data_IF_747610849389
#
_entry.id   IF_747610849389
#
_cell.length_a   1.000
_cell.length_b   1.000
_cell.length_c   1.000
_cell.angle_alpha   90.00
_cell.angle_beta   90.00
_cell.angle_gamma   90.00
#
_symmetry.space_group_name_H-M   'P 1'
#
loop_
_entity.id
_entity.type
_entity.pdbx_description
1 polymer ?
#
# COMPACT_ATOMS: atom_id res chain seq x y z
N UNK A 1 -3.81 28.34 7.04
CA UNK A 1 -3.38 27.06 7.63
C UNK A 1 -2.77 25.79 6.60
N UNK A 2 -2.25 25.21 6.71
CA UNK A 2 -1.29 24.26 5.53
C UNK A 2 -1.16 23.08 6.14
N UNK A 3 -1.77 22.07 5.22
CA UNK A 3 -2.03 21.10 5.56
C UNK A 3 -0.70 20.23 4.63
N UNK A 4 -0.25 19.19 5.04
CA UNK A 4 1.05 18.39 4.60
C UNK A 4 0.67 17.16 4.44
N UNK A 5 0.58 16.52 3.28
CA UNK A 5 0.44 15.25 2.74
C UNK A 5 1.62 14.43 2.77
N UNK A 6 1.98 13.69 3.54
CA UNK A 6 3.09 12.93 3.61
C UNK A 6 2.96 11.44 2.84
N UNK A 7 3.79 11.16 1.65
CA UNK A 7 3.97 9.54 1.64
C UNK A 7 5.35 9.33 1.13
N UNK A 8 5.32 8.13 0.80
CA UNK A 8 6.87 7.59 0.94
C UNK A 8 8.01 7.89 0.29
N UNK A 9 7.86 8.71 -0.49
CA UNK A 9 8.52 9.53 -1.87
C UNK A 9 9.19 10.68 -0.80
N UNK A 10 8.55 10.95 0.83
CA UNK A 10 9.15 12.23 1.57
C UNK A 10 10.39 10.98 2.26
N UNK A 11 9.84 9.88 2.41
CA UNK A 11 11.59 9.40 3.13
C UNK A 11 12.52 8.86 2.20
N UNK A 12 11.92 8.27 1.08
CA UNK A 12 13.34 8.32 -0.14
C UNK A 12 14.01 9.44 -0.47
N UNK A 13 13.30 10.87 -0.58
CA UNK A 13 14.06 11.88 -0.89
C UNK A 13 15.52 12.68 0.44
N UNK A 14 15.07 11.82 1.30
CA UNK A 14 15.76 11.80 2.39
C UNK A 14 16.73 10.31 2.28
N UNK A 15 16.95 9.96 1.34
CA UNK A 15 17.79 8.65 1.24
C UNK A 15 17.42 7.38 2.12
N UNK A 16 16.27 7.53 2.73
CA UNK A 16 15.97 6.66 3.82
C UNK A 16 15.17 5.62 3.01
N UNK A 17 15.82 4.02 3.61
CA UNK A 17 15.22 3.17 2.48
C UNK A 17 14.14 2.09 2.90
N UNK A 18 12.89 2.79 2.30
CA UNK A 18 11.62 2.79 2.45
C UNK A 18 11.36 2.39 1.58
N UNK A 19 11.86 1.24 0.18
CA UNK A 19 10.92 0.80 -0.60
C UNK A 19 10.36 -0.50 -0.31
N UNK A 20 9.74 -0.78 -0.77
CA UNK A 20 9.33 -2.12 -0.43
C UNK A 20 10.03 -3.13 -1.45
N UNK A 21 10.93 -2.60 -2.37
CA UNK A 21 12.38 -3.79 -2.54
C UNK A 21 13.20 -3.58 -1.65
N UNK A 22 13.62 -2.10 -0.89
CA UNK A 22 14.07 -2.86 0.39
C UNK A 22 13.71 -3.70 1.89
N UNK A 23 11.94 -3.80 1.62
CA UNK A 23 11.18 -4.75 2.30
C UNK A 23 12.09 -5.94 1.53
N UNK A 24 11.56 -6.03 1.02
CA UNK A 24 11.78 -7.43 -0.36
C UNK A 24 13.42 -8.14 0.28
N UNK A 25 14.28 -7.35 0.66
CA UNK A 25 15.50 -7.88 0.47
C UNK A 25 15.80 -8.07 2.08
N UNK A 26 14.76 -7.17 3.14
CA UNK A 26 14.35 -7.76 4.24
C UNK A 26 13.86 -9.02 4.75
N UNK A 27 12.85 -8.98 4.35
CA UNK A 27 11.95 -10.30 4.59
C UNK A 27 12.85 -11.66 4.03
N UNK A 28 13.57 -11.85 2.84
CA UNK A 28 14.11 -12.66 2.13
C UNK A 28 15.36 -12.74 3.50
N UNK A 29 15.84 -12.05 3.87
CA UNK A 29 16.74 -12.20 4.87
C UNK A 29 16.50 -12.77 6.14
N UNK A 30 15.38 -11.95 6.29
CA UNK A 30 14.99 -12.55 8.17
C UNK A 30 13.52 -13.29 8.36
N UNK A 31 12.79 -13.43 7.14
CA UNK A 31 11.30 -14.29 7.09
C UNK A 31 11.95 -15.49 7.01
N UNK A 32 10.56 -16.65 6.63
CA UNK A 32 10.38 -17.59 6.70
C UNK A 32 10.09 -17.97 4.80
N UNK A 33 11.82 -18.27 4.80
CA UNK A 33 12.03 -18.36 2.63
C UNK A 33 10.93 -19.54 2.64
N UNK A 34 10.41 -20.11 2.66
CA UNK A 34 9.01 -20.72 2.29
C UNK A 34 7.83 -20.10 2.26
N UNK A 35 7.62 -19.42 2.83
CA UNK A 35 6.36 -18.29 3.16
C UNK A 35 6.59 -17.18 2.15
N UNK A 36 7.63 -16.59 2.30
CA UNK A 36 8.19 -15.09 1.18
C UNK A 36 8.04 -16.16 -0.63
N UNK A 37 8.50 -17.04 -0.46
CA UNK A 37 8.49 -17.73 -1.80
C UNK A 37 7.51 -18.17 -2.19
N UNK A 38 6.61 -18.62 -1.38
CA UNK A 38 4.88 -18.74 -1.57
C UNK A 38 4.25 -17.46 -2.13
N UNK A 39 4.76 -16.41 -1.22
CA UNK A 39 4.02 -14.75 -1.48
C UNK A 39 4.51 -14.57 -2.85
N UNK A 40 5.63 -14.54 -3.41
CA UNK A 40 5.97 -14.03 -4.60
C UNK A 40 5.20 -15.18 -6.09
N UNK A 41 5.53 -16.28 -5.48
CA UNK A 41 4.27 -17.02 -6.50
C UNK A 41 3.19 -17.18 -6.40
N UNK A 42 2.22 -16.45 -5.43
CA UNK A 42 1.27 -15.99 -5.44
C UNK A 42 0.89 -14.69 -6.14
N UNK A 43 1.73 -13.61 -6.00
CA UNK A 43 2.08 -12.65 -6.98
C UNK A 43 3.16 -12.73 -7.58
N UNK A 44 3.04 -13.52 -8.53
CA UNK A 44 4.30 -13.20 -9.83
C UNK A 44 4.51 -11.89 -10.27
N UNK A 45 6.31 -11.87 -10.23
CA UNK A 45 6.51 -10.35 -10.79
C UNK A 45 6.73 -9.40 -12.44
N UNK A 46 5.79 -10.17 -13.23
CA UNK A 46 5.55 -9.81 -14.16
C UNK A 46 4.83 -9.35 -14.46
N UNK A 47 4.32 -7.65 -14.91
CA UNK A 47 3.05 -6.73 -15.28
C UNK A 47 2.88 -6.73 -16.64
N UNK A 48 2.20 -7.64 -17.51
CA UNK A 48 2.04 -8.13 -18.76
C UNK A 48 1.84 -6.83 -19.75
N UNK A 49 1.36 -5.48 -18.96
CA UNK A 49 1.79 -4.26 -19.47
C UNK A 49 2.60 -3.18 -19.36
N UNK A 50 4.00 -4.04 -19.03
CA UNK A 50 5.10 -3.42 -18.36
C UNK A 50 6.06 -3.62 -19.37
N UNK A 51 6.64 -2.53 -20.17
CA UNK A 51 7.60 -3.44 -21.48
C UNK A 51 8.99 -3.03 -20.06
N UNK A 52 9.34 -3.35 -18.60
CA UNK A 52 10.16 -3.36 -17.91
C UNK A 52 10.18 -4.48 -17.35
N UNK A 53 9.91 -5.40 -17.04
CA UNK A 53 10.49 -6.72 -16.05
C UNK A 53 10.54 -5.81 -14.64
N UNK A 54 10.27 -4.84 -14.43
CA UNK A 54 9.32 -4.09 -13.15
C UNK A 54 8.80 -5.24 -12.05
N UNK A 55 9.36 -5.57 -11.26
CA UNK A 55 8.83 -6.76 -9.71
C UNK A 55 7.35 -5.92 -9.71
N UNK A 56 6.34 -6.28 -9.89
CA UNK A 56 4.86 -5.60 -9.78
C UNK A 56 4.71 -5.86 -8.30
N UNK A 57 5.00 -7.13 -7.78
CA UNK A 57 4.82 -6.93 -6.23
C UNK A 57 5.62 -5.97 -5.34
N UNK A 58 6.74 -6.35 -5.58
CA UNK A 58 7.94 -5.28 -5.01
C UNK A 58 8.18 -3.95 -5.44
N UNK A 59 7.43 -3.25 -6.44
CA UNK A 59 7.07 -2.05 -6.55
C UNK A 59 6.20 -1.41 -6.42
N UNK A 60 4.31 -1.82 -6.35
CA UNK A 60 3.55 -1.90 -5.75
C UNK A 60 3.10 -2.95 -5.26
N UNK A 61 3.24 -2.78 -3.65
CA UNK A 61 2.71 -3.92 -3.27
C UNK A 61 1.01 -3.88 -2.51
N UNK A 62 0.88 -2.71 -2.02
CA UNK A 62 -0.73 -2.99 -1.97
C UNK A 62 -1.66 -3.20 -2.98
N UNK A 63 -1.24 -2.34 -4.10
CA UNK A 63 -2.12 -2.52 -5.25
C UNK A 63 -1.76 -4.45 -5.83
N UNK A 64 -0.75 -4.52 -5.35
CA UNK A 64 -0.31 -6.29 -6.02
C UNK A 64 -1.08 -6.95 -5.21
N UNK A 65 -0.83 -6.98 -4.38
CA UNK A 65 -1.59 -7.94 -2.49
C UNK A 65 -3.35 -8.12 -2.86
N UNK A 66 -4.27 -7.27 -4.35
CA UNK A 66 -5.05 -7.31 -4.35
C UNK A 66 -5.61 -7.80 -6.02
N UNK A 67 -4.48 -8.49 -6.20
CA UNK A 67 -4.46 -9.46 -7.44
C UNK A 67 -3.54 -10.65 -7.84
N UNK A 68 -3.77 -11.55 -7.00
CA UNK A 68 -3.30 -12.56 -6.95
C UNK A 68 -3.37 -13.58 -8.12
N UNK A 69 -2.57 -14.43 -8.49
CA UNK A 69 -2.77 -15.32 -9.21
C UNK A 69 -2.77 -17.18 -8.78
N UNK A 70 -4.39 -17.02 -8.80
CA UNK A 70 -5.09 -17.49 -8.35
C UNK A 70 -4.61 -19.09 -8.60
N UNK A 71 -4.78 -19.66 -9.92
CA UNK A 71 -4.00 -20.87 -10.23
C UNK A 71 -2.43 -20.86 -9.75
N UNK A 72 -1.29 -20.26 -10.28
CA UNK A 72 -0.46 -20.27 -9.15
C UNK A 72 -0.15 -20.27 -7.95
N UNK A 73 -1.14 -19.74 -6.59
CA UNK A 73 -1.11 -20.04 -5.86
C UNK A 73 -1.55 -21.03 -5.20
N UNK A 74 -2.68 -21.82 -5.77
CA UNK A 74 -3.49 -23.38 -5.74
C UNK A 74 -2.50 -24.31 -6.18
N UNK A 75 -1.90 -24.22 -7.29
CA UNK A 75 -0.57 -25.10 -8.02
C UNK A 75 0.31 -24.95 -6.53
N UNK A 76 0.56 -24.25 -6.36
CA UNK A 76 1.98 -23.97 -5.02
C UNK A 76 1.78 -24.71 -3.81
N UNK A 77 0.38 -24.57 -3.46
CA UNK A 77 0.07 -24.82 -2.20
C UNK A 77 -0.35 -26.69 -2.36
N UNK A 78 -0.97 -27.20 -3.37
CA UNK A 78 -1.32 -28.04 -3.28
C UNK A 78 -0.58 -28.78 -4.32
N UNK A 79 0.71 -29.02 -4.79
CA UNK A 79 1.40 -29.94 -5.69
C UNK A 79 1.67 -31.20 -4.90
N UNK A 80 2.44 -31.20 -3.78
CA UNK A 80 2.75 -32.13 -3.01
C UNK A 80 1.26 -32.35 -2.24
N UNK A 81 0.33 -32.47 -2.51
CA UNK A 81 -0.51 -33.21 -1.67
C UNK A 81 -1.27 -34.75 -3.19
N UNK A 82 -0.73 -35.73 -2.72
CA UNK A 82 -1.27 -37.25 -3.41
C UNK A 82 -2.67 -37.88 -2.79
N UNK A 83 -3.26 -38.17 -3.66
CA UNK A 83 -4.02 -39.06 -3.59
C UNK A 83 -3.61 -40.31 -3.48
N UNK A 84 -3.78 -41.10 -2.60
CA UNK A 84 -3.95 -42.44 -1.77
C UNK A 84 -4.95 -43.24 -1.97
N UNK A 85 -4.65 -44.63 -2.51
CA UNK A 85 -6.04 -44.73 -3.01
C UNK A 85 -6.58 -45.47 -2.13
N UNK A 86 -8.12 -45.10 -2.21
CA UNK A 86 -9.17 -45.81 -1.47
C UNK A 86 -9.55 -44.21 -0.60
N UNK A 87 -8.78 -42.95 -0.76
CA UNK A 87 -8.89 -41.90 0.46
C UNK A 87 -9.11 -40.82 -0.81
N UNK A 88 -9.42 -41.00 -1.64
CA UNK A 88 -10.59 -39.88 -2.35
C UNK A 88 -11.14 -38.39 -1.94
N UNK A 89 -12.09 -38.97 -0.96
CA UNK A 89 -12.32 -37.97 0.23
C UNK A 89 -11.34 -36.91 0.63
N UNK A 90 -10.56 -37.90 1.29
CA UNK A 90 -9.33 -37.41 2.29
C UNK A 90 -8.65 -36.59 1.01
N UNK A 91 -8.29 -36.51 -0.09
CA UNK A 91 -7.79 -36.08 -1.29
C UNK A 91 -8.34 -34.74 -1.16
N UNK A 92 -9.82 -34.53 -1.22
CA UNK A 92 -10.35 -33.74 -1.88
C UNK A 92 -10.64 -33.12 -0.69
N UNK A 93 -10.41 -32.83 0.78
CA UNK A 93 -10.66 -32.10 1.66
C UNK A 93 -9.81 -31.84 1.94
N UNK A 94 -7.83 -32.35 1.71
CA UNK A 94 -6.69 -31.46 1.81
C UNK A 94 -7.04 -30.42 0.24
N UNK A 95 -6.88 -30.78 -0.68
CA UNK A 95 -7.68 -29.68 -1.97
C UNK A 95 -7.89 -28.88 -1.38
N UNK A 96 -8.92 -28.87 -1.08
CA UNK A 96 -9.90 -27.29 -0.82
C UNK A 96 -9.45 -26.54 0.61
N UNK A 97 -9.04 -27.35 1.72
CA UNK A 97 -9.16 -26.69 2.89
C UNK A 97 -7.33 -26.38 2.86
N UNK A 98 -6.49 -26.46 1.78
CA UNK A 98 -4.83 -26.13 1.75
C UNK A 98 -4.79 -24.92 1.71
N UNK A 99 -5.13 -24.13 0.96
CA UNK A 99 -5.23 -23.04 0.24
C UNK A 99 -5.64 -21.98 1.49
N UNK A 100 -6.84 -21.82 2.16
CA UNK A 100 -6.87 -21.25 3.63
C UNK A 100 -5.55 -20.90 4.55
N UNK A 101 -5.26 -22.60 4.78
CA UNK A 101 -3.90 -22.64 5.68
C UNK A 101 -2.91 -22.21 5.65
N UNK A 102 -2.29 -22.28 4.34
CA UNK A 102 -1.02 -21.75 4.13
C UNK A 102 -1.19 -20.76 3.89
N UNK A 103 -2.11 -20.09 2.89
CA UNK A 103 -2.45 -18.58 2.92
C UNK A 103 -1.94 -17.60 4.09
N UNK A 104 -3.21 -18.38 5.07
CA UNK A 104 -2.99 -17.54 6.61
C UNK A 104 -1.95 -17.71 7.17
N UNK A 105 -1.17 -18.66 6.76
CA UNK A 105 0.81 -18.55 7.42
C UNK A 105 1.40 -17.93 7.04
N UNK A 106 1.02 -17.50 5.14
CA UNK A 106 2.07 -16.78 4.80
C UNK A 106 1.70 -15.23 5.07
N UNK A 107 0.67 -14.89 5.00
CA UNK A 107 0.10 -13.52 5.41
C UNK A 107 0.48 -12.99 7.24
N UNK A 108 0.54 -14.10 7.61
CA UNK A 108 0.75 -13.90 9.16
C UNK A 108 2.24 -13.99 9.53
N UNK A 109 3.32 -14.95 8.25
CA UNK A 109 4.75 -14.17 8.22
C UNK A 109 4.70 -12.49 7.90
N UNK A 110 3.88 -12.66 6.81
CA UNK A 110 4.13 -11.07 5.98
C UNK A 110 3.92 -10.50 6.85
N UNK A 111 3.02 -10.23 7.86
CA UNK A 111 2.80 -8.94 8.80
C UNK A 111 3.94 -8.77 9.99
N UNK A 112 4.26 -10.11 10.15
CA UNK A 112 5.29 -10.26 11.18
C UNK A 112 6.62 -9.51 10.94
N UNK A 113 6.90 -9.55 9.36
CA UNK A 113 8.35 -9.78 8.89
C UNK A 113 8.18 -8.04 8.28
N UNK A 114 6.92 -7.41 8.17
CA UNK A 114 6.74 -6.62 7.57
C UNK A 114 6.80 -5.17 8.99
N UNK A 115 5.95 -5.53 10.31
CA UNK A 115 6.41 -4.81 11.14
C UNK A 115 7.61 -4.64 11.66
N UNK A 116 8.25 -5.94 11.76
CA UNK A 116 10.12 -5.92 12.06
C UNK A 116 10.88 -5.03 11.03
N UNK A 117 10.44 -4.95 10.01
CA UNK A 117 11.24 -4.07 9.02
C UNK A 117 10.88 -2.75 9.10
N UNK A 118 9.79 -2.52 9.17
CA UNK A 118 9.61 -0.63 9.44
C UNK A 118 10.03 -0.84 10.44
N UNK A 119 10.41 -1.13 11.70
CA UNK A 119 11.31 -0.87 12.83
C UNK A 119 12.67 -0.86 12.64
N UNK A 120 12.57 -1.43 11.77
CA UNK A 120 14.34 -1.98 11.23
C UNK A 120 14.80 -0.64 10.32
N UNK A 121 13.81 0.08 9.80
CA UNK A 121 14.50 1.57 8.83
C UNK A 121 14.99 2.33 9.95
N UNK A 122 16.48 2.74 9.08
CA UNK A 122 16.70 3.95 9.87
C UNK A 122 16.71 5.38 9.35
N UNK A 123 16.49 6.04 10.04
CA UNK A 123 16.05 7.73 10.16
C UNK A 123 16.93 8.25 9.85
N UNK A 124 18.01 8.00 10.35
CA UNK A 124 19.33 8.76 11.48
C UNK A 124 20.10 9.29 9.68
N UNK A 125 19.07 10.45 9.64
CA UNK A 125 19.66 11.10 8.57
C UNK A 125 19.53 12.44 8.41
N UNK A 126 20.23 13.23 7.70
CA UNK A 126 20.69 14.60 8.02
C UNK A 126 18.63 15.66 6.85
N UNK A 127 18.22 16.52 7.65
CA UNK A 127 17.33 16.84 7.13
C UNK A 127 17.31 17.48 6.20
N UNK A 128 16.68 17.68 5.01
CA UNK A 128 16.55 18.45 3.85
C UNK A 128 16.37 20.01 4.06
N UNK A 129 17.32 20.97 3.85
CA UNK A 129 17.89 22.05 4.31
C UNK A 129 16.54 23.09 3.30
N UNK A 130 16.13 22.26 2.12
CA UNK A 130 15.33 23.59 1.54
C UNK A 130 14.25 22.88 0.77
N UNK A 131 12.90 22.70 1.74
CA UNK A 131 11.95 21.59 1.41
C UNK A 131 10.75 22.30 0.32
N UNK A 132 10.58 22.64 -0.78
CA UNK A 132 9.84 23.54 -1.01
C UNK A 132 8.37 23.32 -0.39
N UNK A 133 7.63 24.54 -0.13
CA UNK A 133 6.53 24.85 0.33
C UNK A 133 6.33 24.09 1.96
N UNK A 134 7.13 23.14 2.68
CA UNK A 134 6.91 22.57 3.68
C UNK A 134 6.99 23.62 4.80
N UNK A 135 5.96 23.72 5.84
CA UNK A 135 5.89 24.47 7.01
C UNK A 135 5.51 23.87 8.59
N UNK A 136 6.35 24.07 9.03
CA UNK A 136 6.23 22.95 10.67
C UNK A 136 5.18 23.19 11.56
N UNK A 137 4.49 24.41 11.36
CA UNK A 137 3.21 24.68 12.13
C UNK A 137 2.20 24.60 11.31
N UNK A 138 1.69 23.64 10.28
CA UNK A 138 0.81 22.73 9.29
C UNK A 138 0.78 22.16 10.24
N UNK A 139 -0.83 21.24 9.60
CA UNK A 139 -1.27 20.05 10.09
C UNK A 139 -0.32 19.20 9.07
N UNK A 140 -0.61 17.49 9.66
CA UNK A 140 0.10 16.65 8.59
C UNK A 140 -0.84 15.38 8.62
N UNK A 141 -0.86 14.74 7.10
CA UNK A 141 -1.78 13.45 7.28
C UNK A 141 -0.29 12.52 6.40
N UNK A 142 -0.08 11.51 7.53
CA UNK A 142 1.16 10.91 7.07
C UNK A 142 1.06 9.69 6.38
N UNK A 143 0.84 9.13 5.41
CA UNK A 143 1.01 7.41 5.07
C UNK A 143 2.16 6.53 5.44
N UNK A 144 3.53 7.41 6.12
CA UNK A 144 4.37 6.66 6.05
C UNK A 144 4.47 6.60 7.73
N UNK A 145 5.34 5.35 7.67
CA UNK A 145 5.11 4.50 9.00
C UNK A 145 6.29 5.17 10.11
N UNK A 146 7.10 5.72 9.27
CA UNK A 146 8.57 6.33 10.29
C UNK A 146 7.95 7.94 10.98
N UNK A 147 9.27 8.24 11.54
CA UNK A 147 8.78 9.16 12.75
C UNK A 147 9.72 10.35 12.03
N UNK A 148 9.63 10.23 10.82
CA UNK A 148 11.05 11.22 10.01
C UNK A 148 10.42 12.62 10.10
N UNK A 149 8.99 13.01 10.34
CA UNK A 149 8.69 14.11 10.59
C UNK A 149 9.14 15.04 12.09
N UNK A 150 8.95 13.86 12.83
CA UNK A 150 9.13 14.19 14.26
C UNK A 150 10.73 14.49 14.10
N UNK A 151 11.73 13.68 13.66
CA UNK A 151 12.93 13.54 14.34
C UNK A 151 13.41 14.29 13.86
N UNK A 152 13.39 14.42 12.17
CA UNK A 152 14.59 15.39 11.35
C UNK A 152 13.65 16.99 11.57
N UNK A 153 12.30 16.88 11.40
CA UNK A 153 11.92 18.31 11.45
C UNK A 153 11.30 19.34 12.64
N UNK A 154 10.81 17.98 13.73
CA UNK A 154 10.77 18.77 15.00
C UNK A 154 9.53 19.17 14.94
N UNK A 155 8.57 18.13 13.43
CA UNK A 155 6.94 18.90 13.95
C UNK A 155 6.72 18.06 15.26
N UNK A 156 5.48 18.74 15.91
CA UNK A 156 4.87 18.40 16.81
C UNK A 156 3.85 16.86 17.09
N UNK A 157 3.94 15.85 17.63
CA UNK A 157 3.60 14.87 17.15
C UNK A 157 1.71 15.04 17.24
N UNK A 158 1.49 15.86 18.31
CA UNK A 158 -0.05 16.35 17.96
C UNK A 158 -0.71 16.96 16.96
N UNK A 159 -0.03 17.35 15.91
CA UNK A 159 -0.23 18.02 14.48
C UNK A 159 -0.09 16.68 13.70
N UNK A 160 0.71 15.72 13.52
CA UNK A 160 0.47 14.21 13.07
C UNK A 160 -0.68 13.70 12.51
N UNK A 161 -1.46 13.24 11.67
CA UNK A 161 -2.41 11.86 11.78
C UNK A 161 -1.34 11.04 11.32
N UNK A 162 -1.00 9.92 11.54
CA UNK A 162 -0.51 8.29 10.98
C UNK A 162 -1.54 7.80 10.68
N UNK A 163 -2.06 8.19 9.33
CA UNK A 163 -3.03 7.25 8.63
C UNK A 163 -3.11 5.65 8.86
N UNK A 164 -1.91 5.14 8.69
CA UNK A 164 -1.57 3.97 8.29
C UNK A 164 -0.88 3.08 9.40
N UNK A 165 -1.05 3.82 11.11
CA UNK A 165 -0.42 3.32 12.14
C UNK A 165 1.39 4.36 11.57
N UNK A 166 1.98 3.74 13.05
CA UNK A 166 3.72 4.20 13.12
C UNK A 166 4.32 3.17 13.70
N UNK A 167 5.52 2.90 13.93
CA UNK A 167 6.40 2.11 14.22
C UNK A 167 6.64 2.89 15.70
N UNK A 168 7.39 2.03 16.49
CA UNK A 168 7.21 2.22 17.79
C UNK A 168 5.86 3.15 18.68
N UNK A 169 4.87 2.45 18.09
CA UNK A 169 3.47 2.83 19.47
C UNK A 169 2.99 1.35 19.60
N UNK A 170 2.35 2.18 19.96
CA UNK A 170 0.72 0.52 19.62
C UNK A 170 0.11 0.54 18.70
N UNK A 171 -0.31 1.38 18.21
CA UNK A 171 -0.82 1.84 16.61
C UNK A 171 -0.74 0.43 15.70
N UNK A 172 -1.57 -0.13 15.70
CA UNK A 172 -1.57 -1.45 14.06
C UNK A 172 -1.21 -0.74 12.87
N UNK A 173 0.21 -1.40 12.50
CA UNK A 173 0.33 -0.80 11.06
C UNK A 173 -0.40 -1.63 10.00
N UNK A 174 -1.34 -0.96 9.33
CA UNK A 174 -2.21 -1.00 7.94
C UNK A 174 -1.02 -0.69 6.77
N UNK A 175 -1.02 -2.03 6.06
CA UNK A 175 -0.70 -2.84 4.87
C UNK A 175 -1.91 -3.39 4.63
N UNK A 176 -1.95 -3.45 2.77
CA UNK A 176 -3.35 -4.25 2.17
C UNK A 176 -3.77 -3.14 1.10
N UNK A 177 -4.78 -4.37 0.69
CA UNK A 177 -5.20 -3.60 -0.87
C UNK A 177 -6.79 -3.31 -0.82
N UNK A 178 -7.69 -2.48 -1.75
CA UNK A 178 -8.95 -1.83 -1.59
C UNK A 178 -9.90 -2.93 -2.78
N UNK A 179 -9.04 -3.95 -3.54
CA UNK A 179 -9.84 -4.69 -4.28
C UNK A 179 -10.72 -5.93 -3.39
N UNK A 180 -12.45 -6.46 -3.77
CA UNK A 180 -12.83 -7.29 -3.85
C UNK A 180 -13.11 -8.58 -4.39
N UNK A 181 -12.51 -9.73 -3.91
CA UNK A 181 -12.24 -11.54 -4.70
C UNK A 181 -13.13 -11.95 -4.75
N UNK A 182 -13.10 -12.59 -5.62
CA UNK A 182 -14.21 -14.19 -5.47
C UNK A 182 -13.42 -15.15 -6.53
N UNK A 183 -13.29 -16.30 -6.00
CA UNK A 183 -12.46 -17.64 -6.61
C UNK A 183 -13.60 -17.88 -7.21
N UNK A 184 -14.90 -17.84 -7.87
CA UNK A 184 -15.63 -18.28 -9.35
C UNK A 184 -15.19 -17.64 -10.37
N UNK A 185 -15.17 -16.10 -9.93
CA UNK A 185 -14.67 -15.77 -11.20
C UNK A 185 -13.23 -15.91 -11.54
N UNK A 186 -12.77 -16.28 -11.01
CA UNK A 186 -10.89 -16.79 -11.17
C UNK A 186 -10.83 -18.25 -12.48
N UNK A 187 -11.58 -19.32 -12.20
CA UNK A 187 -12.01 -20.69 -12.39
C UNK A 187 -11.63 -20.83 -13.71
N UNK A 188 -10.88 -21.70 -14.20
CA UNK A 188 -11.33 -22.38 -15.77
C UNK A 188 -12.44 -22.39 -16.47
N UNK A 189 -12.10 -22.96 -17.65
CA UNK A 189 -13.91 -23.18 -18.22
C UNK A 189 -14.05 -24.45 -17.81
N UNK A 190 -13.24 -25.29 -17.23
CA UNK A 190 -13.63 -26.97 -17.17
C UNK A 190 -12.90 -27.02 -15.72
N UNK A 191 -13.42 -26.42 -14.63
CA UNK A 191 -12.21 -26.87 -13.09
C UNK A 191 -13.13 -27.77 -12.23
N UNK A 192 -12.37 -28.14 -12.21
CA UNK A 192 -11.73 -29.83 -11.17
C UNK A 192 -13.19 -29.13 -9.74
N UNK A 193 -14.02 -30.49 -9.64
CA UNK A 193 -15.11 -29.97 -8.28
C UNK A 193 -14.14 -29.03 -6.94
N UNK A 194 -13.01 -30.04 -6.78
CA UNK A 194 -12.33 -29.24 -5.42
C UNK A 194 -11.40 -27.84 -5.62
N UNK A 195 -11.18 -27.33 -6.63
CA UNK A 195 -10.96 -26.02 -6.87
C UNK A 195 -12.15 -24.59 -7.23
N UNK A 196 -13.17 -25.53 -7.03
CA UNK A 196 -14.25 -24.39 -6.70
C UNK A 196 -14.12 -23.88 -4.93
N UNK A 197 -13.90 -24.96 -4.01
CA UNK A 197 -13.87 -24.47 -2.70
C UNK A 197 -12.36 -23.94 -2.21
N UNK A 198 -11.30 -24.21 -3.23
CA UNK A 198 -10.17 -24.00 -3.23
C UNK A 198 -9.89 -22.43 -3.27
N UNK A 199 -10.61 -22.08 -4.57
CA UNK A 199 -10.40 -20.64 -5.02
C UNK A 199 -11.18 -19.77 -4.39
N UNK A 200 -12.31 -20.39 -3.51
CA UNK A 200 -12.82 -19.22 -2.92
C UNK A 200 -12.42 -19.46 -1.29
N UNK A 201 -11.40 -20.33 -0.92
CA UNK A 201 -10.61 -19.95 0.24
C UNK A 201 -9.66 -18.90 -0.40
N UNK A 202 -8.68 -19.05 -1.04
CA UNK A 202 -7.92 -18.34 -1.80
C UNK A 202 -8.43 -17.03 -1.73
N UNK A 203 -9.61 -16.65 -2.45
CA UNK A 203 -10.56 -15.10 -2.19
C UNK A 203 -11.07 -14.63 -0.67
N UNK A 204 -11.29 -15.83 0.03
CA UNK A 204 -11.83 -15.54 1.32
C UNK A 204 -10.09 -14.56 2.03
N UNK A 205 -9.53 -15.63 1.86
CA UNK A 205 -7.77 -14.80 3.15
C UNK A 205 -7.10 -13.41 2.28
N UNK A 206 -7.25 -13.67 0.70
CA UNK A 206 -6.91 -12.37 0.52
C UNK A 206 -7.78 -11.62 1.08
N UNK A 207 -9.10 -11.23 0.58
CA UNK A 207 -10.33 -10.73 0.83
C UNK A 207 -10.26 -9.90 2.52
N UNK A 208 -9.76 -11.01 3.23
CA UNK A 208 -8.86 -10.56 4.85
C UNK A 208 -8.10 -9.47 5.09
N UNK A 209 -7.06 -9.48 3.90
CA UNK A 209 -5.92 -8.62 3.69
C UNK A 209 -6.32 -6.73 2.84
N UNK A 210 -7.66 -6.83 3.01
CA UNK A 210 -8.22 -5.63 2.55
C UNK A 210 -8.19 -4.49 3.91
N UNK A 211 -7.89 -3.37 3.28
CA UNK A 211 -8.03 -2.23 4.12
C UNK A 211 -9.04 -1.57 4.29
N UNK A 212 -9.97 -1.37 5.50
CA UNK A 212 -10.93 -1.03 6.19
C UNK A 212 -10.95 0.36 6.02
N UNK A 213 -10.51 1.18 4.67
CA UNK A 213 -10.60 2.32 4.21
C UNK A 213 -11.79 3.56 5.23
N UNK A 214 -13.26 3.06 4.92
CA UNK A 214 -14.05 3.51 5.54
C UNK A 214 -14.40 3.64 6.65
N UNK A 215 -13.50 2.54 7.48
CA UNK A 215 -13.51 2.47 8.73
C UNK A 215 -11.93 3.20 9.89
N UNK A 216 -11.36 3.34 9.01
CA UNK A 216 -10.25 4.23 8.95
C UNK A 216 -10.62 5.94 9.29
N UNK A 217 -11.45 5.98 7.71
CA UNK A 217 -11.93 7.19 7.88
C UNK A 217 -12.74 8.00 8.94
N UNK A 218 -13.40 6.70 9.09
CA UNK A 218 -14.98 7.00 10.40
C UNK A 218 -13.79 7.14 11.69
N UNK A 219 -13.06 6.70 12.33
CA UNK A 219 -12.09 6.62 13.25
C UNK A 219 -11.68 8.11 13.66
N UNK A 220 -11.04 8.73 12.10
CA UNK A 220 -10.57 10.17 11.92
C UNK A 220 -11.22 10.74 12.29
N UNK A 221 -12.98 11.15 12.80
CA UNK A 221 -13.51 12.14 12.05
C UNK A 221 -13.31 13.03 12.78
N UNK A 222 -12.84 13.52 13.79
CA UNK A 222 -11.90 14.61 14.60
C UNK A 222 -10.92 14.97 13.98
N UNK A 223 -9.81 14.20 13.39
CA UNK A 223 -9.06 15.50 12.42
C UNK A 223 -9.47 15.51 10.97
N UNK A 224 -10.82 14.75 10.55
CA UNK A 224 -11.05 15.82 9.15
C UNK A 224 -12.05 16.94 9.64
N UNK A 225 -12.42 16.89 10.26
CA UNK A 225 -13.29 18.26 11.42
C UNK A 225 -12.27 19.37 11.07
N UNK A 226 -11.07 19.01 11.40
CA UNK A 226 -9.93 20.14 11.98
C UNK A 226 -9.02 20.54 10.73
N UNK A 227 -9.72 20.32 9.30
CA UNK A 227 -9.23 20.29 8.40
C UNK A 227 -9.82 21.73 7.68
N UNK A 228 -11.14 22.36 8.23
CA UNK A 228 -12.20 23.30 7.79
C UNK A 228 -11.75 24.65 7.61
N UNK A 229 -10.12 24.74 8.62
CA UNK A 229 -9.42 26.12 8.48
C UNK A 229 -8.13 25.76 7.73
N UNK A 230 -7.81 25.13 6.92
CA UNK A 230 -6.67 24.72 5.93
C UNK A 230 -7.70 25.39 4.63
N UNK A 231 -5.96 26.23 4.05
CA UNK A 231 -6.33 27.11 3.03
C UNK A 231 -5.32 26.83 2.05
N UNK A 232 -4.24 26.11 2.23
CA UNK A 232 -3.09 25.43 1.62
C UNK A 232 -2.85 23.69 1.77
N UNK A 233 -2.95 23.10 0.75
CA UNK A 233 -2.72 21.51 1.06
C UNK A 233 -1.57 21.09 -0.24
N UNK A 234 -0.14 20.49 0.90
CA UNK A 234 1.00 20.27 -0.04
C UNK A 234 1.00 18.85 0.10
N UNK A 235 1.01 17.89 -1.14
CA UNK A 235 1.16 15.98 -1.04
C UNK A 235 3.14 16.30 -1.38
N UNK A 236 3.41 15.71 -0.42
CA UNK A 236 5.26 15.48 -0.38
C UNK A 236 5.24 14.00 -0.67
N UNK A 237 5.74 13.23 -1.82
CA UNK A 237 6.44 12.25 -1.59
C UNK A 237 5.03 11.56 -1.98
N UNK A 238 3.73 11.22 -2.16
CA UNK A 238 3.13 10.88 -2.10
C UNK A 238 2.30 10.00 -3.84
N UNK A 239 2.49 8.77 -4.28
CA UNK A 239 2.23 8.28 -5.50
C UNK A 239 0.20 8.45 -5.93
N UNK A 240 -0.46 8.72 -4.86
CA UNK A 240 -1.98 9.01 -5.17
C UNK A 240 -2.69 7.61 -5.78
N UNK A 241 -2.67 6.60 -5.57
CA UNK A 241 -2.67 4.97 -5.86
C UNK A 241 -4.27 5.12 -5.45
N UNK A 242 -4.90 4.60 -6.45
CA UNK A 242 -6.50 4.22 -5.94
C UNK A 242 -6.91 3.90 -5.13
N UNK A 243 -5.88 3.05 -3.93
CA UNK A 243 -6.18 2.76 -2.92
C UNK A 243 -6.41 3.90 -1.48
N UNK A 244 -5.67 4.72 -2.18
CA UNK A 244 -5.59 5.59 -1.05
C UNK A 244 -6.44 7.24 -1.23
N UNK A 245 -6.45 7.08 -2.74
CA UNK A 245 -7.84 8.13 -2.82
C UNK A 245 -9.08 8.89 -2.24
N UNK A 246 -9.51 7.31 -1.37
CA UNK A 246 -10.62 8.24 -0.89
C UNK A 246 -10.50 8.97 0.34
N UNK A 247 -9.23 9.02 1.18
CA UNK A 247 -8.63 9.77 2.01
C UNK A 247 -8.64 11.33 1.26
N UNK A 248 -8.08 11.00 0.03
CA UNK A 248 -7.93 12.44 -0.88
C UNK A 248 -9.07 13.29 -0.75
N UNK A 249 -10.33 12.53 -1.29
CA UNK A 249 -11.81 12.75 -1.30
C UNK A 249 -11.84 13.40 0.02
N UNK A 250 -11.73 12.90 1.13
CA UNK A 250 -12.37 13.13 1.99
C UNK A 250 -11.24 14.86 2.62
N UNK A 251 -10.17 14.30 2.88
CA UNK A 251 -9.15 16.11 2.61
C UNK A 251 -10.19 17.11 1.45
N UNK A 252 -10.32 16.89 0.15
CA UNK A 252 -10.87 17.74 -0.92
C UNK A 252 -12.71 18.14 -0.17
N UNK A 253 -13.31 17.24 0.72
CA UNK A 253 -14.53 18.09 1.41
C UNK A 253 -14.65 18.31 2.41
N UNK A 254 -12.91 18.61 3.50
CA UNK A 254 -13.08 18.65 4.59
C UNK A 254 -12.24 20.46 4.70
N UNK A 255 -11.36 20.48 3.36
CA UNK A 255 -10.46 21.83 3.45
C UNK A 255 -11.41 23.06 2.99
N UNK A 256 -11.09 24.21 2.34
CA UNK A 256 -11.74 25.39 2.63
C UNK A 256 -12.06 25.20 0.67
N UNK A 257 -12.83 25.52 0.21
CA UNK A 257 -13.48 25.54 -0.94
C UNK A 257 -11.95 25.85 -2.09
N UNK A 258 -11.50 27.38 -1.76
CA UNK A 258 -10.37 27.87 -2.47
C UNK A 258 -9.31 27.64 -1.68
N UNK A 259 -9.02 26.21 -1.65
CA UNK A 259 -8.05 26.21 -1.12
C UNK A 259 -6.78 25.78 -2.21
N UNK A 260 -5.55 26.09 -1.82
CA UNK A 260 -4.61 25.82 -3.13
C UNK A 260 -3.79 24.32 -2.57
N UNK A 261 -3.84 23.84 -4.06
CA UNK A 261 -3.18 22.45 -3.96
C UNK A 261 -1.66 22.67 -4.35
N UNK A 262 -0.67 21.62 -3.62
CA UNK A 262 0.41 21.44 -4.40
C UNK A 262 0.77 20.21 -4.19
N UNK A 263 1.55 19.49 -5.37
CA UNK A 263 1.89 18.43 -6.00
C UNK A 263 3.14 18.57 -5.76
N UNK A 264 3.82 17.38 -5.12
CA UNK A 264 5.00 17.12 -5.37
C UNK A 264 5.17 15.81 -6.68
N UNK A 265 6.24 16.30 -7.48
CA UNK A 265 7.03 15.27 -8.61
C UNK A 265 7.83 14.92 -8.32
N UNK A 266 8.12 13.76 -8.51
CA UNK A 266 9.60 13.65 -8.94
C UNK A 266 9.77 12.95 -10.63
N UNK A 267 11.05 12.58 -10.71
CA UNK A 267 11.14 12.42 -12.68
C UNK A 267 12.82 12.18 -12.87
N UNK A 268 13.15 11.09 -13.75
CA UNK A 268 14.69 10.88 -13.73
C UNK A 268 14.43 11.18 -15.01
N UNK A 269 13.62 11.42 -15.74
CA UNK A 269 13.83 11.91 -17.51
C UNK A 269 12.64 12.77 -17.82
N UNK A 270 12.67 13.57 -19.08
CA UNK A 270 11.69 14.32 -19.24
C UNK A 270 10.03 13.60 -19.63
N UNK A 271 10.52 12.35 -19.74
CA UNK A 271 9.04 10.81 -20.41
C UNK A 271 8.50 11.20 -18.72
N UNK A 272 8.84 10.75 -18.02
CA UNK A 272 8.27 10.71 -16.68
C UNK A 272 8.22 11.79 -15.60
N UNK A 273 8.68 12.84 -16.19
CA UNK A 273 8.01 14.28 -15.79
C UNK A 273 6.23 14.31 -16.51
N UNK A 274 6.66 14.11 -17.73
CA UNK A 274 5.51 14.02 -18.53
C UNK A 274 3.77 12.99 -17.80
N UNK A 275 4.27 11.83 -17.30
CA UNK A 275 3.56 11.09 -17.13
C UNK A 275 3.30 11.47 -15.95
N UNK A 276 4.15 11.71 -14.83
CA UNK A 276 3.88 11.98 -13.33
C UNK A 276 2.98 13.71 -13.59
N UNK A 277 3.23 14.49 -14.67
CA UNK A 277 1.93 15.47 -14.84
C UNK A 277 0.73 15.19 -14.83
N UNK A 278 0.85 14.05 -15.89
CA UNK A 278 -0.49 13.93 -16.41
C UNK A 278 -1.59 13.09 -15.22
N UNK A 279 -0.64 12.64 -14.51
CA UNK A 279 -1.32 11.43 -13.29
C UNK A 279 -2.17 12.70 -12.12
N UNK A 280 -0.84 13.79 -12.07
CA UNK A 280 -1.69 14.60 -11.13
C UNK A 280 -2.57 15.63 -11.98
N UNK A 281 -2.61 16.00 -13.23
CA UNK A 281 -3.92 15.96 -13.75
C UNK A 281 -5.44 15.48 -13.84
N UNK A 282 -5.18 13.96 -13.52
CA UNK A 282 -6.01 13.39 -13.27
C UNK A 282 -6.61 13.26 -11.91
N UNK A 283 -5.80 12.98 -11.03
CA UNK A 283 -5.96 13.57 -9.57
C UNK A 283 -6.99 14.60 -9.38
N UNK A 284 -6.47 15.81 -9.63
CA UNK A 284 -6.98 16.99 -9.88
C UNK A 284 -8.32 17.07 -10.15
N UNK A 285 -8.58 16.60 -11.75
CA UNK A 285 -9.62 15.98 -12.46
C UNK A 285 -11.21 15.14 -11.23
N UNK A 286 -10.31 14.08 -10.87
CA UNK A 286 -11.29 13.06 -10.16
C UNK A 286 -11.75 13.84 -8.49
N UNK A 287 -10.46 14.34 -8.20
CA UNK A 287 -11.41 15.40 -7.08
C UNK A 287 -11.84 16.90 -6.86
N UNK A 288 -12.22 16.88 -8.57
CA UNK A 288 -13.25 17.69 -8.43
C UNK A 288 -12.58 19.82 -7.91
N UNK A 289 -11.60 19.25 -8.30
CA UNK A 289 -10.26 20.49 -7.68
C UNK A 289 -9.96 21.80 -9.03
N UNK A 290 -10.55 23.42 -8.52
CA UNK A 290 -9.99 24.07 -9.40
C UNK A 290 -8.35 24.10 -10.17
N UNK A 291 -8.54 23.38 -11.17
CA UNK A 291 -7.03 23.66 -12.07
C UNK A 291 -6.39 25.02 -11.68
N UNK A 292 -6.65 26.34 -11.72
CA UNK A 292 -5.92 27.27 -10.99
C UNK A 292 -5.13 27.64 -9.89
N UNK A 293 -5.87 26.75 -9.28
CA UNK A 293 -5.35 26.47 -7.60
C UNK A 293 -4.53 25.61 -7.69
N UNK A 294 -4.29 24.73 -8.54
CA UNK A 294 -3.56 23.64 -8.28
C UNK A 294 -2.02 23.85 -9.24
N UNK A 295 -0.79 23.24 -8.38
CA UNK A 295 0.66 23.43 -8.78
C UNK A 295 1.28 22.57 -8.74
N UNK A 296 2.46 22.11 -9.77
CA UNK A 296 3.15 21.36 -9.13
C UNK A 296 4.57 21.69 -9.14
N UNK A 297 5.28 21.04 -8.39
CA UNK A 297 6.67 21.20 -7.70
C UNK A 297 7.78 20.43 -7.84
N UNK A 298 8.72 20.34 -7.90
CA UNK A 298 10.13 18.87 -8.03
C UNK A 298 10.53 19.11 -6.51
N UNK A 299 10.49 17.31 -6.00
CA UNK A 299 11.28 17.09 -4.84
C UNK A 299 12.11 16.24 -4.96
#
# INVERSE_FOLDING_TARGET
MTLHIIGNGFDLCHGIASRYTDFKDYAWKHGNQYYIGLLETCYPDVNPQSDNNELYLWCDLERALGNPNFQSAFDAITDDIEMEDGHEGRYQAQMEDAPEYYLDMMFGEFHSVFGDWVNYIDINVEPLRNLEHFERKGLFLSFNYTETLEQLYRVSRENINYIHGRRNSTDELIVGHCNTLSGMQQLSDDPMVYEYAGYDNIAKVVNEERKSVSEIISLNENYWKSLSVVNKVVVCGHSMSDVDMPYFHKVAENVVNDSEWHFSIHYNNPLDCKKAVAHVKNVIKELDLDINLCHTFEM
#
